data_IF_725431919455
#
_entry.id   IF_725431919455
#
_cell.length_a   1.000
_cell.length_b   1.000
_cell.length_c   1.000
_cell.angle_alpha   90.00
_cell.angle_beta   90.00
_cell.angle_gamma   90.00
#
_symmetry.space_group_name_H-M   'P 1'
#
loop_
_entity.id
_entity.type
_entity.pdbx_description
1 polymer ?
#
# COMPACT_ATOMS: atom_id res chain seq x y z
N UNK A 1 -63.96 -46.28 45.43
CA UNK A 1 -63.57 -45.82 47.31
C UNK A 1 -62.21 -45.00 47.35
N UNK A 2 -62.03 -44.33 47.44
CA UNK A 2 -61.27 -43.08 48.21
C UNK A 2 -59.90 -43.37 47.50
N UNK A 3 -59.02 -42.32 47.30
CA UNK A 3 -58.21 -41.82 47.02
C UNK A 3 -56.56 -42.01 47.94
N UNK A 4 -55.35 -42.23 48.05
CA UNK A 4 -54.19 -41.48 47.86
C UNK A 4 -53.13 -41.35 47.19
N UNK A 5 -52.30 -40.55 46.48
CA UNK A 5 -51.51 -39.30 47.85
C UNK A 5 -50.37 -39.71 47.40
N UNK A 6 -49.30 -39.46 46.43
CA UNK A 6 -47.84 -38.91 46.89
C UNK A 6 -47.22 -38.20 46.17
N UNK A 7 -46.77 -37.23 46.02
CA UNK A 7 -46.63 -35.86 45.59
C UNK A 7 -44.59 -36.48 45.14
N UNK A 8 -44.37 -36.38 43.86
CA UNK A 8 -42.89 -35.88 43.80
C UNK A 8 -42.54 -34.66 43.27
N UNK A 9 -41.66 -33.80 43.81
CA UNK A 9 -41.09 -33.01 43.57
C UNK A 9 -40.59 -32.81 42.13
N UNK A 10 -40.65 -31.01 41.41
CA UNK A 10 -40.18 -30.98 40.16
C UNK A 10 -38.57 -30.91 39.63
N UNK A 11 -37.55 -31.23 39.41
CA UNK A 11 -36.56 -31.44 39.00
C UNK A 11 -35.91 -30.48 38.56
N UNK A 12 -35.60 -29.07 38.57
CA UNK A 12 -36.05 -27.91 37.90
C UNK A 12 -34.76 -26.96 38.88
N UNK A 13 -33.45 -27.18 39.19
CA UNK A 13 -32.06 -26.36 39.37
C UNK A 13 -31.22 -27.46 39.10
N UNK A 14 -31.18 -27.80 37.56
CA UNK A 14 -29.81 -28.35 36.94
C UNK A 14 -29.69 -27.91 35.73
N UNK A 15 -30.27 -26.57 35.22
CA UNK A 15 -29.97 -25.99 34.03
C UNK A 15 -29.81 -24.30 34.05
N UNK A 16 -28.46 -24.65 34.43
CA UNK A 16 -27.87 -23.21 34.94
C UNK A 16 -26.45 -22.69 34.64
N UNK A 17 -25.32 -24.59 34.03
CA UNK A 17 -24.17 -23.91 33.86
C UNK A 17 -23.71 -24.60 32.74
N UNK A 18 -24.16 -23.97 31.78
CA UNK A 18 -23.56 -24.40 30.09
C UNK A 18 -23.57 -23.71 29.56
N UNK A 19 -22.36 -22.16 29.51
CA UNK A 19 -21.49 -21.48 29.06
C UNK A 19 -20.74 -21.70 28.05
N UNK A 20 -21.58 -21.99 26.56
CA UNK A 20 -21.39 -22.40 25.10
C UNK A 20 -20.53 -21.39 24.94
N UNK A 21 -19.37 -21.48 24.22
CA UNK A 21 -18.40 -20.57 24.01
C UNK A 21 -18.93 -20.32 22.57
N UNK A 22 -19.66 -19.03 21.80
CA UNK A 22 -19.86 -18.35 20.81
C UNK A 22 -18.63 -18.19 20.24
N UNK A 23 -18.54 -19.22 19.10
CA UNK A 23 -16.90 -18.91 17.91
C UNK A 23 -17.34 -18.19 17.35
N UNK A 24 -15.88 -17.18 17.48
CA UNK A 24 -16.01 -16.29 16.47
C UNK A 24 -15.65 -16.30 14.90
N UNK A 25 -16.09 -17.26 14.18
CA UNK A 25 -15.66 -17.67 13.11
C UNK A 25 -16.86 -17.16 11.95
N UNK A 26 -18.17 -16.60 12.21
CA UNK A 26 -18.84 -15.64 10.90
C UNK A 26 -18.24 -14.39 10.68
N UNK A 27 -17.06 -13.89 10.91
CA UNK A 27 -16.65 -12.29 10.82
C UNK A 27 -15.88 -12.69 9.73
N UNK A 28 -15.00 -13.78 9.44
CA UNK A 28 -14.10 -13.95 8.72
C UNK A 28 -14.36 -14.73 7.22
N UNK A 29 -15.60 -15.71 7.20
CA UNK A 29 -16.54 -16.01 6.60
C UNK A 29 -17.00 -14.91 5.42
N UNK A 30 -17.71 -13.94 6.09
CA UNK A 30 -18.57 -12.94 5.45
C UNK A 30 -17.63 -11.97 4.56
N UNK A 31 -16.34 -11.49 5.62
CA UNK A 31 -14.95 -11.00 4.45
C UNK A 31 -14.72 -11.43 3.42
N UNK A 32 -14.58 -12.75 3.29
CA UNK A 32 -14.08 -13.32 2.25
C UNK A 32 -15.07 -13.65 0.94
N UNK A 33 -16.07 -13.62 1.37
CA UNK A 33 -17.68 -13.65 0.24
C UNK A 33 -17.55 -12.21 0.10
N UNK A 34 -17.63 -11.34 0.51
CA UNK A 34 -17.77 -10.19 0.31
C UNK A 34 -16.59 -9.37 -0.78
N UNK A 35 -15.08 -10.25 -0.92
CA UNK A 35 -13.90 -9.98 -1.82
C UNK A 35 -14.18 -10.60 -2.87
N UNK A 36 -14.82 -11.90 -3.11
CA UNK A 36 -15.15 -12.59 -4.14
C UNK A 36 -15.84 -12.03 -4.96
N UNK A 37 -16.90 -11.41 -4.19
CA UNK A 37 -18.16 -10.82 -5.13
C UNK A 37 -17.89 -9.13 -5.73
N UNK A 38 -16.60 -8.88 -5.02
CA UNK A 38 -16.30 -7.34 -5.09
C UNK A 38 -15.19 -7.81 -6.36
N UNK A 39 -14.01 -9.12 -6.65
CA UNK A 39 -13.44 -9.06 -7.54
C UNK A 39 -14.18 -9.87 -8.80
N UNK A 40 -15.49 -10.75 -8.26
CA UNK A 40 -16.91 -10.81 -9.73
C UNK A 40 -16.77 -9.65 -10.38
N UNK A 41 -17.26 -8.30 -9.65
CA UNK A 41 -17.85 -7.62 -10.12
C UNK A 41 -16.84 -6.73 -10.74
N UNK A 42 -16.30 -6.15 -10.53
CA UNK A 42 -14.84 -5.83 -10.99
C UNK A 42 -14.35 -6.21 -12.50
N UNK A 43 -14.25 -8.11 -12.23
CA UNK A 43 -14.16 -8.42 -13.70
C UNK A 43 -15.24 -8.65 -14.49
N UNK A 44 -16.62 -9.22 -13.92
CA UNK A 44 -17.91 -8.52 -14.73
C UNK A 44 -17.78 -6.94 -15.51
N UNK A 45 -17.37 -6.12 -14.64
CA UNK A 45 -17.36 -4.96 -15.19
C UNK A 45 -16.56 -4.92 -16.01
N UNK A 46 -15.11 -5.06 -16.15
CA UNK A 46 -14.17 -5.87 -16.59
C UNK A 46 -14.24 -5.92 -18.39
N UNK A 47 -15.00 -7.15 -18.15
CA UNK A 47 -15.43 -7.74 -19.01
C UNK A 47 -16.41 -7.34 -20.07
N UNK A 48 -17.20 -6.79 -19.82
CA UNK A 48 -18.53 -5.54 -20.34
C UNK A 48 -17.41 -4.27 -20.70
N UNK A 49 -16.71 -3.93 -20.50
CA UNK A 49 -15.74 -3.04 -20.95
C UNK A 49 -14.94 -3.40 -22.04
N UNK A 50 -14.36 -4.39 -21.96
CA UNK A 50 -13.43 -5.43 -23.24
C UNK A 50 -14.16 -5.45 -24.25
N UNK A 51 -15.73 -5.79 -24.11
CA UNK A 51 -16.67 -6.27 -24.68
C UNK A 51 -17.05 -5.34 -25.88
N UNK A 52 -17.21 -3.90 -25.06
CA UNK A 52 -17.74 -2.57 -25.86
C UNK A 52 -16.13 -2.32 -26.13
N UNK A 53 -15.26 -2.33 -25.90
CA UNK A 53 -13.75 -1.87 -26.94
C UNK A 53 -13.11 -2.43 -27.99
N UNK A 54 -13.58 -3.86 -28.08
CA UNK A 54 -13.43 -5.08 -29.16
C UNK A 54 -13.70 -4.36 -30.70
N UNK A 55 -15.02 -3.64 -30.07
CA UNK A 55 -16.08 -2.65 -31.25
C UNK A 55 -14.95 -2.01 -32.27
N UNK A 56 -14.36 -1.09 -31.16
CA UNK A 56 -13.34 -0.19 -31.23
C UNK A 56 -11.93 0.07 -32.19
N UNK A 57 -11.53 -1.24 -31.43
CA UNK A 57 -9.78 -1.60 -32.11
C UNK A 57 -9.56 -2.51 -33.37
N UNK A 58 -10.75 -2.57 -34.31
CA UNK A 58 -10.32 -3.56 -35.54
C UNK A 58 -10.07 -2.58 -36.76
N UNK A 59 -8.93 -2.10 -36.43
CA UNK A 59 -8.20 -0.81 -37.84
C UNK A 59 -6.79 0.11 -37.11
N UNK A 60 -5.64 -1.15 -37.38
CA UNK A 60 -4.55 -0.36 -37.79
C UNK A 60 -3.33 -0.92 -37.12
N UNK A 61 -2.70 -1.27 -38.04
CA UNK A 61 -1.34 -2.51 -37.95
C UNK A 61 0.00 -1.35 -38.00
N UNK A 62 0.07 -0.06 -37.49
CA UNK A 62 1.28 0.38 -37.53
C UNK A 62 1.89 0.33 -35.94
N UNK A 63 2.89 1.10 -36.07
CA UNK A 63 3.30 1.14 -34.39
C UNK A 63 3.14 1.92 -33.66
N UNK A 64 1.90 1.43 -33.18
CA UNK A 64 0.43 2.12 -32.51
C UNK A 64 0.70 1.32 -30.98
N UNK A 65 1.59 2.57 -30.45
CA UNK A 65 0.70 2.70 -29.33
C UNK A 65 0.64 1.91 -27.93
N UNK A 66 0.48 0.78 -27.98
CA UNK A 66 0.05 -0.66 -27.90
C UNK A 66 1.09 -1.90 -26.66
N UNK A 67 0.88 -2.30 -26.24
CA UNK A 67 1.85 -2.97 -25.64
C UNK A 67 2.12 -4.66 -26.46
N UNK A 68 3.16 -4.79 -26.58
CA UNK A 68 2.99 -5.91 -27.39
C UNK A 68 2.38 -7.32 -26.57
N UNK A 69 1.71 -8.11 -26.98
CA UNK A 69 1.44 -8.93 -26.13
C UNK A 69 2.69 -10.14 -25.63
N UNK A 70 3.83 -10.11 -25.94
CA UNK A 70 4.93 -10.97 -25.63
C UNK A 70 5.27 -10.24 -24.20
N UNK A 71 5.01 -9.20 -23.75
CA UNK A 71 5.02 -8.34 -22.94
C UNK A 71 4.21 -8.23 -21.54
N UNK A 72 2.77 -8.92 -21.81
CA UNK A 72 2.14 -8.69 -21.10
C UNK A 72 1.88 -9.60 -20.20
N UNK A 73 2.49 -10.83 -20.39
CA UNK A 73 3.03 -11.59 -19.68
C UNK A 73 3.73 -11.73 -18.40
N UNK A 74 5.02 -11.27 -18.61
CA UNK A 74 6.32 -10.76 -17.69
C UNK A 74 5.52 -9.84 -16.88
N UNK A 75 4.69 -9.05 -17.42
CA UNK A 75 3.90 -7.65 -17.30
C UNK A 75 3.18 -8.73 -15.65
N UNK A 76 2.03 -9.08 -16.16
CA UNK A 76 1.04 -10.11 -15.06
C UNK A 76 1.51 -10.35 -14.22
N UNK A 77 2.83 -11.67 -14.80
CA UNK A 77 3.36 -12.37 -13.79
C UNK A 77 3.96 -11.06 -12.46
N UNK A 78 4.79 -10.55 -13.00
CA UNK A 78 5.83 -9.74 -12.15
C UNK A 78 4.82 -8.84 -10.92
N UNK A 79 3.22 -8.74 -11.08
CA UNK A 79 2.28 -7.88 -10.89
C UNK A 79 1.99 -9.28 -9.60
N UNK A 80 1.28 -10.06 -9.84
CA UNK A 80 0.84 -11.19 -9.02
C UNK A 80 2.48 -11.39 -8.13
N UNK A 81 3.80 -11.71 -8.75
CA UNK A 81 4.39 -12.21 -7.42
C UNK A 81 4.42 -11.29 -6.74
N UNK A 82 4.07 -9.76 -6.88
CA UNK A 82 4.78 -8.74 -5.83
C UNK A 82 3.54 -8.64 -5.24
N UNK A 83 1.85 -9.40 -5.49
CA UNK A 83 0.73 -9.14 -4.42
C UNK A 83 -0.39 -8.52 -4.73
N UNK A 84 -0.17 -8.25 -6.16
CA UNK A 84 -0.86 -6.90 -6.98
C UNK A 84 -2.04 -7.40 -7.91
N UNK A 85 -2.35 -9.13 -6.96
CA UNK A 85 -2.76 -9.87 -7.95
C UNK A 85 -4.55 -9.33 -8.92
N UNK A 86 -5.60 -8.15 -8.11
CA UNK A 86 -6.19 -7.72 -8.74
C UNK A 86 -6.28 -6.49 -9.86
N UNK A 87 -5.33 -5.83 -9.49
CA UNK A 87 -4.77 -4.95 -10.46
C UNK A 87 -4.16 -6.15 -11.74
N UNK A 88 -3.36 -7.11 -10.90
CA UNK A 88 -2.61 -7.80 -12.58
C UNK A 88 -4.05 -8.34 -13.05
N UNK A 89 -5.43 -8.70 -12.77
CA UNK A 89 -6.18 -9.23 -14.02
C UNK A 89 -6.92 -7.85 -14.50
N UNK A 90 -6.93 -6.56 -13.65
CA UNK A 90 -7.25 -5.32 -14.69
C UNK A 90 -6.62 -5.30 -16.05
N UNK A 91 -5.46 -5.40 -15.58
CA UNK A 91 -3.70 -5.34 -16.60
C UNK A 91 -4.09 -5.94 -17.41
N UNK A 92 -4.54 -7.42 -17.48
CA UNK A 92 -4.79 -8.50 -18.39
C UNK A 92 -5.68 -8.11 -19.50
N UNK A 93 -7.40 -7.69 -18.79
CA UNK A 93 -8.17 -7.63 -19.40
C UNK A 93 -8.62 -5.74 -20.10
N UNK A 94 -8.07 -5.55 -19.64
CA UNK A 94 -8.04 -3.76 -19.98
C UNK A 94 -6.15 -3.77 -21.22
N UNK A 95 -5.46 -4.86 -21.03
CA UNK A 95 -3.87 -4.59 -22.06
C UNK A 95 -4.08 -3.89 -23.19
N UNK A 96 -5.29 -3.44 -23.94
CA UNK A 96 -5.35 -2.58 -24.97
C UNK A 96 -5.31 -0.94 -24.32
N UNK A 97 -5.83 -0.93 -23.51
CA UNK A 97 -5.84 0.64 -23.00
C UNK A 97 -4.39 1.12 -22.40
N UNK A 98 -3.79 0.26 -21.70
CA UNK A 98 -2.05 -0.07 -21.88
C UNK A 98 -1.24 0.80 -22.59
N UNK A 99 -0.79 2.44 -22.20
CA UNK A 99 0.27 2.79 -23.89
C UNK A 99 1.51 2.26 -23.71
N UNK A 100 2.57 1.96 -24.69
CA UNK A 100 3.80 1.61 -24.27
C UNK A 100 4.43 2.68 -23.88
N UNK A 101 5.37 2.60 -23.65
CA UNK A 101 6.18 3.85 -22.89
C UNK A 101 5.61 4.46 -22.19
N UNK A 102 4.51 4.22 -20.84
CA UNK A 102 4.01 4.43 -20.02
C UNK A 102 4.76 4.13 -17.97
N UNK A 103 4.46 4.89 -17.62
CA UNK A 103 4.08 3.96 -15.68
C UNK A 103 3.10 3.97 -14.93
N UNK A 104 2.51 2.33 -14.51
CA UNK A 104 1.74 2.52 -14.27
C UNK A 104 1.38 2.64 -12.70
N UNK A 105 0.64 2.97 -11.79
CA UNK A 105 0.48 3.67 -11.01
C UNK A 105 -0.53 2.74 -10.18
N UNK A 106 -0.07 1.05 -9.53
CA UNK A 106 -0.76 0.33 -9.21
C UNK A 106 -1.72 0.38 -7.92
N UNK A 107 -2.77 0.66 -7.48
CA UNK A 107 -3.13 0.26 -6.36
C UNK A 107 -2.56 -1.42 -5.78
N UNK A 108 -2.65 -1.59 -3.99
CA UNK A 108 -2.84 -2.07 -3.90
C UNK A 108 -4.17 -3.08 -3.27
N UNK A 109 -4.31 -4.32 -3.12
CA UNK A 109 -5.25 -5.20 -3.49
C UNK A 109 -6.88 -4.59 -2.77
N UNK A 110 -5.41 -4.29 -1.23
CA UNK A 110 -6.33 -3.65 -0.21
C UNK A 110 -6.96 -2.04 -0.53
N UNK A 111 -5.88 -1.43 -1.23
CA UNK A 111 -6.79 0.26 -1.96
C UNK A 111 -7.93 0.09 -2.82
N UNK A 112 -7.87 -1.01 -3.91
CA UNK A 112 -9.02 -1.58 -4.30
C UNK A 112 -10.48 -1.88 -3.85
N UNK A 113 -9.89 -2.96 -3.02
CA UNK A 113 -11.15 -3.13 -1.55
C UNK A 113 -12.20 -1.91 -1.24
N UNK A 114 -11.18 -0.51 -1.03
CA UNK A 114 -11.92 0.71 -1.05
C UNK A 114 -12.99 1.28 -1.83
N UNK A 115 -12.40 1.01 -2.87
CA UNK A 115 -13.38 1.47 -4.08
C UNK A 115 -14.84 1.39 -3.81
N UNK A 116 -15.71 2.77 -4.34
CA UNK A 116 -17.07 2.70 -3.99
C UNK A 116 -17.41 1.62 -5.34
N UNK A 117 -18.38 0.46 -4.91
CA UNK A 117 -18.59 -0.64 -5.73
C UNK A 117 -19.84 0.27 -6.83
N UNK A 118 -20.50 1.42 -6.41
CA UNK A 118 -20.93 1.42 -7.71
C UNK A 118 -20.62 3.05 -8.85
N UNK A 119 -19.33 2.78 -9.01
CA UNK A 119 -18.71 4.05 -9.92
C UNK A 119 -19.31 3.65 -11.39
N UNK A 120 -19.42 4.73 -12.14
CA UNK A 120 -19.77 4.92 -13.43
C UNK A 120 -18.69 4.08 -14.31
N UNK A 121 -19.16 3.85 -15.77
CA UNK A 121 -18.41 3.01 -16.48
C UNK A 121 -17.17 3.87 -16.58
N UNK A 122 -17.60 4.97 -17.11
CA UNK A 122 -16.93 6.43 -17.11
C UNK A 122 -15.91 6.89 -16.00
N UNK A 123 -16.33 6.60 -14.96
CA UNK A 123 -15.70 6.67 -13.51
C UNK A 123 -14.36 5.69 -13.47
N UNK A 124 -14.78 4.34 -14.06
CA UNK A 124 -13.40 3.30 -14.02
C UNK A 124 -12.75 3.62 -14.58
N UNK A 125 -13.28 3.92 -16.42
CA UNK A 125 -11.63 4.48 -17.47
C UNK A 125 -11.19 5.85 -17.07
N UNK A 126 -11.96 6.79 -16.74
CA UNK A 126 -10.97 7.86 -16.03
C UNK A 126 -10.05 7.62 -14.71
N UNK A 127 -10.57 6.29 -13.92
CA UNK A 127 -9.86 6.24 -12.63
C UNK A 127 -8.41 5.59 -13.37
N UNK A 128 -8.66 4.71 -14.33
CA UNK A 128 -7.51 3.84 -14.71
C UNK A 128 -6.84 4.64 -15.45
N UNK A 129 -6.68 5.57 -16.47
CA UNK A 129 -6.47 6.42 -17.50
C UNK A 129 -5.53 7.68 -15.62
N UNK A 130 -6.23 8.31 -15.17
CA UNK A 130 -5.53 8.92 -14.15
C UNK A 130 -4.53 8.09 -13.48
N UNK A 131 -3.96 6.64 -12.99
CA UNK A 131 -3.12 5.65 -12.38
C UNK A 131 -1.89 5.68 -13.67
N UNK A 132 -2.16 6.27 -15.06
CA UNK A 132 -0.91 6.15 -15.84
C UNK A 132 -0.42 7.32 -15.88
N UNK A 133 1.22 7.08 -16.01
CA UNK A 133 1.48 8.16 -16.37
C UNK A 133 2.66 7.75 -17.49
N UNK A 134 2.29 9.38 -18.47
CA UNK A 134 2.54 9.34 -20.16
C UNK A 134 3.76 8.84 -20.36
N UNK A 135 4.56 8.86 -19.32
CA UNK A 135 6.40 8.15 -19.59
C UNK A 135 6.80 7.45 -18.69
N UNK A 136 7.74 6.51 -19.31
CA UNK A 136 8.36 5.48 -18.51
C UNK A 136 9.54 5.83 -17.36
N UNK A 137 9.12 5.58 -16.46
CA UNK A 137 10.33 5.97 -15.16
C UNK A 137 10.52 4.60 -14.45
N UNK A 138 11.69 4.73 -13.83
CA UNK A 138 11.73 4.08 -12.53
C UNK A 138 11.61 4.92 -11.19
N UNK A 139 11.54 4.08 -10.50
CA UNK A 139 11.31 4.92 -9.23
C UNK A 139 12.89 5.79 -8.76
N UNK A 140 13.44 5.25 -9.17
CA UNK A 140 14.64 6.11 -9.00
C UNK A 140 14.93 7.80 -9.64
N UNK A 141 14.27 7.59 -11.12
CA UNK A 141 14.39 8.80 -11.11
C UNK A 141 13.39 9.71 -10.88
N UNK A 142 12.16 9.40 -10.63
CA UNK A 142 10.62 9.54 -9.68
C UNK A 142 11.03 10.22 -8.71
N UNK A 143 12.18 9.66 -7.85
CA UNK A 143 12.24 10.53 -6.88
C UNK A 143 13.44 11.28 -6.94
N UNK A 144 13.57 12.18 -8.28
CA UNK A 144 14.72 12.96 -8.15
C UNK A 144 13.57 13.87 -8.37
N UNK A 145 12.45 14.05 -8.55
CA UNK A 145 11.66 14.74 -8.85
C UNK A 145 11.29 16.12 -7.90
N UNK A 146 11.62 17.50 -7.67
CA UNK A 146 10.94 18.13 -6.95
C UNK A 146 9.98 17.90 -6.13
N UNK A 147 9.41 18.34 -5.07
CA UNK A 147 8.15 18.58 -4.30
C UNK A 147 7.34 19.70 -4.76
N UNK A 148 6.27 19.42 -5.43
CA UNK A 148 5.30 20.24 -6.31
C UNK A 148 5.45 19.95 -8.09
N UNK A 149 6.78 19.18 -8.07
CA UNK A 149 6.44 18.81 -9.31
C UNK A 149 5.37 17.95 -9.99
N UNK A 150 4.23 18.73 -11.12
CA UNK A 150 3.35 17.84 -12.00
C UNK A 150 3.99 17.09 -12.70
N UNK A 151 3.38 15.43 -12.74
CA UNK A 151 3.65 14.47 -13.53
C UNK A 151 2.32 14.63 -14.65
N UNK A 152 2.53 14.23 -15.74
CA UNK A 152 1.41 14.03 -17.00
C UNK A 152 0.99 12.85 -17.03
N UNK A 153 -0.51 12.26 -16.57
CA UNK A 153 -1.32 11.19 -16.79
C UNK A 153 -2.11 11.32 -18.41
N UNK A 154 -2.91 10.02 -18.45
CA UNK A 154 -3.08 9.68 -19.55
C UNK A 154 -4.35 10.00 -19.06
N UNK A 155 -4.62 10.70 -18.45
CA UNK A 155 -6.29 11.61 -17.61
C UNK A 155 -5.83 12.83 -18.73
N UNK A 156 -6.93 12.80 -19.56
CA UNK A 156 -6.53 14.39 -20.40
C UNK A 156 -6.80 15.51 -19.57
N UNK A 157 -5.97 16.89 -19.26
CA UNK A 157 -6.16 18.08 -18.34
C UNK A 157 -5.20 17.46 -16.73
N UNK A 158 -5.38 16.14 -16.60
CA UNK A 158 -5.40 15.65 -15.02
C UNK A 158 -4.11 15.51 -15.17
N UNK A 159 -3.47 16.45 -13.80
CA UNK A 159 -1.88 15.71 -13.60
C UNK A 159 -1.69 15.04 -11.95
N UNK A 160 -0.63 14.58 -11.77
CA UNK A 160 -0.49 14.30 -10.64
C UNK A 160 0.63 14.83 -9.54
N UNK A 161 0.49 15.78 -8.89
CA UNK A 161 1.57 16.33 -8.08
C UNK A 161 2.51 15.35 -6.74
N UNK A 162 3.70 15.49 -6.95
CA UNK A 162 4.67 15.25 -5.76
C UNK A 162 4.57 15.59 -4.87
N UNK A 163 4.36 15.48 -3.68
CA UNK A 163 3.99 15.59 -2.47
C UNK A 163 4.72 15.71 -1.41
N UNK A 164 5.89 14.46 -2.00
CA UNK A 164 6.82 14.49 -0.74
C UNK A 164 8.24 13.41 -1.97
N UNK A 165 9.05 13.98 -1.35
CA UNK A 165 10.29 12.93 -1.93
C UNK A 165 11.24 12.54 -1.35
N UNK A 166 10.55 11.79 0.38
CA UNK A 166 11.79 11.62 1.44
C UNK A 166 11.94 10.30 0.62
N UNK A 167 13.10 9.70 0.68
CA UNK A 167 13.31 8.33 0.35
C UNK A 167 12.94 7.38 0.85
N UNK A 168 12.36 7.38 2.02
CA UNK A 168 10.88 6.18 2.71
C UNK A 168 9.59 6.82 2.92
N UNK A 169 9.45 8.00 1.93
CA UNK A 169 8.04 8.30 2.24
C UNK A 169 7.48 9.14 0.91
N UNK A 170 8.06 9.15 -0.53
CA UNK A 170 7.81 9.35 -1.38
C UNK A 170 6.21 9.28 -2.13
N UNK A 171 5.57 10.89 -1.97
CA UNK A 171 4.30 10.30 -2.11
C UNK A 171 3.88 10.87 -4.00
N UNK A 172 2.81 10.81 -3.84
CA UNK A 172 1.87 11.58 -5.34
C UNK A 172 0.55 11.60 -5.35
N UNK A 173 0.05 13.00 -4.64
CA UNK A 173 -1.11 13.48 -4.12
C UNK A 173 -1.42 12.68 -3.01
N UNK A 174 -0.36 12.88 -1.71
CA UNK A 174 -0.80 12.56 -1.02
C UNK A 174 -0.67 10.88 -0.77
N UNK A 175 -0.96 10.01 -1.81
CA UNK A 175 -0.63 8.42 -2.23
C UNK A 175 0.86 7.97 -1.83
N UNK A 176 1.33 7.05 -1.18
CA UNK A 176 2.58 6.99 -0.93
C UNK A 176 2.55 5.08 -1.95
N UNK A 177 3.99 5.64 -2.77
CA UNK A 177 4.36 4.79 -3.44
C UNK A 177 5.21 3.75 -2.25
N UNK A 178 4.26 2.12 -2.31
CA UNK A 178 5.36 1.31 -1.02
C UNK A 178 5.59 0.13 -1.99
N UNK A 179 5.70 0.45 -3.46
CA UNK A 179 6.75 -0.74 -4.10
C UNK A 179 7.18 -0.31 -4.94
N UNK A 180 8.20 -0.01 -5.15
CA UNK A 180 9.21 0.67 -6.38
C UNK A 180 9.59 -0.52 -7.40
N UNK A 181 8.89 0.21 -8.45
CA UNK A 181 9.83 -1.17 -9.69
C UNK A 181 9.37 -2.61 -9.56
N UNK A 182 7.64 -2.78 -9.78
CA UNK A 182 7.45 -3.87 -9.58
C UNK A 182 7.70 -4.48 -11.06
N UNK A 183 7.28 -3.31 -12.14
CA UNK A 183 7.40 -4.18 -13.44
C UNK A 183 9.14 -4.46 -13.76
N UNK A 184 10.15 -4.33 -12.92
CA UNK A 184 11.71 -4.64 -13.54
C UNK A 184 11.63 -5.55 -14.64
N UNK A 185 10.61 -6.25 -15.33
CA UNK A 185 11.30 -7.26 -16.19
C UNK A 185 10.65 -6.88 -17.70
N UNK A 186 10.06 -5.78 -17.81
CA UNK A 186 9.37 -5.17 -19.19
C UNK A 186 9.81 -3.93 -19.51
N UNK A 187 10.18 -3.67 -20.76
CA UNK A 187 10.97 -3.21 -21.86
C UNK A 187 10.20 -1.94 -21.95
N UNK A 188 8.92 -1.47 -21.72
CA UNK A 188 8.42 -0.39 -22.71
C UNK A 188 7.36 0.28 -21.44
N UNK A 189 7.07 -0.43 -19.99
CA UNK A 189 6.60 0.00 -18.95
C UNK A 189 7.12 0.08 -18.36
N UNK A 190 6.81 0.71 -16.59
CA UNK A 190 7.34 0.86 -15.61
C UNK A 190 6.34 0.48 -14.77
N UNK A 191 6.13 0.60 -13.34
CA UNK A 191 5.57 -0.09 -12.22
C UNK A 191 5.30 0.26 -11.26
N UNK A 192 4.92 1.30 -10.28
CA UNK A 192 5.05 1.67 -8.69
C UNK A 192 4.01 0.80 -8.45
N UNK A 193 3.79 0.18 -7.15
CA UNK A 193 2.52 0.09 -6.36
C UNK A 193 2.42 0.99 -5.42
N UNK A 194 1.34 1.46 -5.07
CA UNK A 194 0.27 2.31 -4.58
C UNK A 194 -0.21 1.81 -3.19
N UNK A 195 0.08 3.09 -1.73
CA UNK A 195 -1.16 2.37 -1.26
C UNK A 195 -2.58 2.72 -0.80
N UNK A 196 -3.16 3.79 -1.89
CA UNK A 196 -4.33 4.39 -1.84
C UNK A 196 -4.75 4.37 -3.53
N UNK A 197 -6.22 4.53 -3.78
CA UNK A 197 -6.45 4.57 -5.38
C UNK A 197 -6.39 6.14 -5.32
N UNK A 198 -5.56 6.53 -6.46
CA UNK A 198 -5.64 7.89 -6.72
C UNK A 198 -7.32 8.49 -7.63
N UNK A 199 -7.26 9.48 -6.48
CA UNK A 199 -8.50 10.12 -7.14
C UNK A 199 -8.52 11.62 -7.23
N UNK A 200 -9.43 11.37 -9.12
CA UNK A 200 -9.28 12.38 -9.55
C UNK A 200 -10.46 13.48 -9.27
N UNK A 201 -11.40 12.61 -8.84
CA UNK A 201 -12.89 13.63 -8.14
C UNK A 201 -12.75 12.63 -6.97
N UNK A 202 -13.33 13.47 -5.89
CA UNK A 202 -13.25 13.26 -4.37
C UNK A 202 -14.78 12.13 -4.29
N UNK A 203 -15.78 11.29 -5.85
CA UNK A 203 -16.53 10.77 -5.30
C UNK A 203 -16.41 9.28 -4.81
N UNK A 204 -14.54 8.69 -5.63
CA UNK A 204 -14.57 7.75 -6.29
C UNK A 204 -14.16 6.75 -5.05
N UNK A 205 -13.67 7.42 -3.89
CA UNK A 205 -13.24 6.54 -2.31
C UNK A 205 -14.21 6.43 -1.52
N UNK A 206 -14.77 5.30 -1.04
CA UNK A 206 -15.44 5.45 -0.10
C UNK A 206 -14.85 5.93 1.24
N UNK A 207 -15.69 7.14 2.31
CA UNK A 207 -14.74 7.70 3.02
C UNK A 207 -14.33 6.54 4.47
N UNK A 208 -15.02 5.18 4.24
CA UNK A 208 -14.35 4.10 4.84
C UNK A 208 -12.93 3.81 4.54
N UNK A 209 -11.67 4.19 3.28
CA UNK A 209 -10.70 3.62 3.22
C UNK A 209 -9.88 3.61 4.57
N UNK A 210 -9.11 2.78 4.85
CA UNK A 210 -8.11 2.57 6.13
C UNK A 210 -7.24 4.06 6.49
N UNK A 211 -8.03 4.56 7.62
CA UNK A 211 -7.53 5.73 8.17
C UNK A 211 -5.70 5.76 8.11
N UNK A 212 -5.33 6.77 7.44
CA UNK A 212 -3.83 6.48 7.02
C UNK A 212 -3.48 6.94 8.20
N UNK A 213 -2.25 5.23 8.81
CA UNK A 213 -1.59 5.39 10.15
C UNK A 213 -0.83 6.58 10.25
N UNK A 214 -0.68 6.65 11.77
CA UNK A 214 -0.69 8.46 12.05
C UNK A 214 1.12 8.08 10.75
N UNK A 215 1.49 9.60 11.03
CA UNK A 215 3.58 9.13 10.68
C UNK A 215 3.59 9.03 11.63
N UNK A 216 4.54 7.86 12.25
CA UNK A 216 5.42 7.60 12.72
C UNK A 216 6.34 8.99 12.99
N UNK A 217 5.64 9.55 13.90
CA UNK A 217 6.74 11.19 14.23
C UNK A 217 5.90 11.98 14.97
N UNK A 218 4.86 11.72 15.85
CA UNK A 218 4.36 12.50 16.86
C UNK A 218 5.77 12.06 17.89
N UNK A 219 6.80 12.90 17.94
CA UNK A 219 7.66 13.00 19.02
C UNK A 219 7.31 12.52 20.15
N UNK A 220 7.48 11.47 20.86
CA UNK A 220 7.53 11.52 22.74
C UNK A 220 7.83 12.57 22.73
N UNK A 221 6.70 13.41 23.50
CA UNK A 221 7.39 14.65 24.50
C UNK A 221 7.95 13.77 25.64
N UNK A 222 9.27 14.17 25.68
CA UNK A 222 10.02 13.58 27.21
C UNK A 222 9.25 13.98 27.94
N UNK A 223 9.26 13.13 29.09
CA UNK A 223 8.73 14.08 30.62
C UNK A 223 10.08 14.27 31.06
N UNK A 224 10.02 16.09 31.62
CA UNK A 224 11.00 16.52 32.00
C UNK A 224 11.98 15.87 33.07
N UNK A 225 13.38 16.51 33.37
CA UNK A 225 14.20 15.81 34.08
C UNK A 225 13.20 15.89 35.77
N UNK A 226 13.12 14.64 36.56
CA UNK A 226 12.23 14.84 37.51
C UNK A 226 13.54 14.96 38.74
N UNK A 227 13.01 16.00 39.36
CA UNK A 227 14.88 16.73 40.10
C UNK A 227 15.00 15.22 41.56
N UNK A 228 16.37 15.64 41.55
CA UNK A 228 17.01 14.91 42.43
C UNK A 228 16.65 15.08 43.98
N UNK A 229 16.12 14.19 44.73
CA UNK A 229 15.93 14.16 46.19
C UNK A 229 17.74 14.20 47.05
N UNK A 230 17.22 14.85 47.97
CA UNK A 230 18.86 15.58 48.88
C UNK A 230 19.70 14.57 49.60
N UNK A 231 20.84 14.58 49.87
CA UNK A 231 21.33 13.51 50.50
C UNK A 231 21.83 13.29 52.17
N UNK A 232 22.41 12.47 52.73
CA UNK A 232 22.55 11.69 53.74
C UNK A 232 23.76 10.89 53.32
N UNK A 233 25.00 11.13 53.50
CA UNK A 233 25.65 12.14 54.43
C UNK A 233 26.58 10.81 55.33
N UNK A 234 27.41 9.97 55.32
CA UNK A 234 28.09 9.51 56.34
C UNK A 234 29.55 8.55 56.28
N UNK A 235 30.79 8.83 56.44
CA UNK A 235 31.93 9.08 56.04
C UNK A 235 33.07 7.96 56.11
N UNK A 236 34.15 7.98 55.54
CA UNK A 236 35.80 8.14 56.28
C UNK A 236 36.30 7.02 55.71
N UNK A 237 37.56 7.45 55.00
CA UNK A 237 38.59 7.00 55.70
C UNK A 237 39.33 5.68 54.48
N UNK A 238 40.34 5.42 53.73
CA UNK A 238 41.30 6.05 53.73
C UNK A 238 42.51 5.86 52.36
N UNK A 239 42.78 6.55 51.95
CA UNK A 239 44.70 6.60 51.02
C UNK A 239 44.36 5.68 50.21
N UNK A 240 45.22 5.87 48.94
CA UNK A 240 45.97 5.72 47.98
C UNK A 240 46.55 6.63 46.88
N UNK A 241 47.81 7.07 46.48
CA UNK A 241 47.77 8.19 45.21
C UNK A 241 49.18 8.04 45.36
N UNK A 242 49.37 7.30 43.67
CA UNK A 242 50.58 7.88 43.45
C UNK A 242 51.27 7.19 42.12
N UNK A 243 51.17 7.39 40.81
CA UNK A 243 52.21 7.34 39.72
C UNK A 243 51.25 8.09 38.08
N UNK A 244 51.51 8.56 37.21
CA UNK A 244 52.21 9.95 37.10
C UNK A 244 53.75 8.90 35.87
N UNK A 245 53.51 9.89 34.90
CA UNK A 245 54.12 9.57 33.57
C UNK A 245 53.73 9.10 32.24
N UNK A 246 53.78 10.05 31.36
CA UNK A 246 53.38 11.10 30.70
C UNK A 246 54.31 10.90 28.85
N UNK A 247 53.25 11.59 27.99
CA UNK A 247 54.42 11.99 26.77
C UNK A 247 53.28 11.13 25.68
N UNK A 248 52.84 11.45 24.25
CA UNK A 248 53.54 12.26 23.21
C UNK A 248 54.43 11.69 22.12
N UNK A 249 54.14 11.75 20.98
CA UNK A 249 54.43 12.51 19.97
C UNK A 249 54.28 11.75 18.60
N UNK A 250 53.17 11.96 17.25
CA UNK A 250 53.63 12.51 16.51
C UNK A 250 53.93 11.74 15.33
N UNK A 251 53.59 12.22 14.15
CA UNK A 251 53.79 11.87 12.66
C UNK A 251 53.30 10.76 11.82
N UNK A 252 52.78 10.45 10.40
CA UNK A 252 52.52 11.62 9.79
C UNK A 252 52.27 10.93 8.42
N UNK A 253 50.98 11.45 7.50
CA UNK A 253 50.87 10.57 6.36
C UNK A 253 50.81 9.63 5.49
N UNK A 254 49.87 9.17 4.97
CA UNK A 254 50.23 8.61 3.45
C UNK A 254 49.03 8.54 2.60
N UNK A 255 49.64 9.05 1.21
CA UNK A 255 48.59 9.69 0.41
C UNK A 255 48.36 8.37 -1.05
N UNK A 256 47.36 8.16 -1.67
CA UNK A 256 47.37 7.01 -2.95
C UNK A 256 46.88 8.50 -4.04
N UNK A 257 47.41 8.26 -5.27
CA UNK A 257 46.73 8.82 -6.45
C UNK A 257 45.78 8.46 -7.59
N UNK A 258 45.45 9.35 -8.46
CA UNK A 258 44.46 9.32 -9.67
C UNK A 258 45.60 8.59 -10.50
N UNK A 259 44.93 7.88 -11.37
CA UNK A 259 45.72 7.39 -12.86
C UNK A 259 44.28 8.06 -13.90
N UNK A 260 44.90 8.20 -15.14
CA UNK A 260 44.73 8.30 -16.43
C UNK A 260 43.16 9.58 -16.46
#
# INVERSE_FOLDING_TARGET
>A
MRRTGRSYKPLLSQLKDHHIPVHPSSRAERAMESRTLLVLLFVGVVTIVSSGLERAAAQDDTDDGILPSSDVQPLVSNMIGQGFTVAAAVAQSLQTLIPIRSTLLIPSNNAIAGVDANLSQEDIINTLQYHVLTFPTSFEALSRNDVGAELPTMLQGEMITVTSNSPGNFTLNEVNITHPDVCSSTRFIACHGIDRVLAYNSSLVTAAGPEASPPFGAEQASPAPEALPPGTRSPNNTANPSNRKSNSTRSSASRYPVSE
#
